data_IF_216526152999
#
_entry.id   IF_216526152999
#
_cell.length_a   1.000
_cell.length_b   1.000
_cell.length_c   1.000
_cell.angle_alpha   90.00
_cell.angle_beta   90.00
_cell.angle_gamma   90.00
#
_symmetry.space_group_name_H-M   'P 1'
#
loop_
_entity.id
_entity.type
_entity.pdbx_description
1 polymer ?
#
# COMPACT_ATOMS: atom_id res chain seq x y z
N UNK A 1 52.41 5.09 51.68
CA UNK A 1 52.16 5.92 50.38
C UNK A 1 52.09 4.76 49.08
N UNK A 2 51.95 3.48 49.39
CA UNK A 2 51.53 2.47 48.44
C UNK A 2 50.60 2.51 48.34
N UNK A 3 50.09 2.15 49.57
CA UNK A 3 48.13 1.75 49.43
C UNK A 3 47.29 2.44 49.30
N UNK A 4 47.68 4.08 49.42
CA UNK A 4 46.72 4.99 48.97
C UNK A 4 46.65 5.00 47.56
N UNK A 5 47.93 4.74 46.44
CA UNK A 5 48.13 4.72 44.85
C UNK A 5 47.14 3.45 44.59
N UNK A 6 47.07 2.56 45.12
CA UNK A 6 46.30 1.38 45.05
C UNK A 6 44.56 1.95 44.97
N UNK A 7 44.51 2.67 46.43
CA UNK A 7 42.93 2.71 46.02
C UNK A 7 42.72 4.08 44.94
N UNK A 8 43.74 4.91 44.36
CA UNK A 8 43.17 5.59 43.08
C UNK A 8 43.40 4.93 41.86
N UNK A 9 44.04 3.98 41.99
CA UNK A 9 43.95 3.24 40.82
C UNK A 9 42.73 2.45 40.52
N UNK A 10 42.09 1.96 41.53
CA UNK A 10 41.21 1.31 41.70
C UNK A 10 39.48 2.11 40.84
N UNK A 11 39.82 3.51 41.93
CA UNK A 11 38.82 4.69 41.40
C UNK A 11 38.64 4.93 40.42
N UNK A 12 40.16 5.34 39.96
CA UNK A 12 39.87 5.56 38.28
C UNK A 12 39.26 3.79 37.42
N UNK A 13 39.87 2.86 37.70
CA UNK A 13 39.15 2.05 37.09
C UNK A 13 37.63 1.56 37.32
N UNK A 14 37.27 1.96 38.70
CA UNK A 14 35.71 1.98 38.48
C UNK A 14 34.90 2.60 37.97
N UNK A 15 35.92 4.24 38.03
CA UNK A 15 34.95 5.18 36.66
C UNK A 15 35.29 4.81 35.67
N UNK A 16 36.47 4.10 35.21
CA UNK A 16 36.06 4.09 33.45
C UNK A 16 35.36 2.79 33.47
N UNK A 17 34.73 2.13 34.24
CA UNK A 17 34.15 1.31 33.91
C UNK A 17 32.25 1.69 33.75
N UNK A 18 32.00 2.53 34.12
CA UNK A 18 31.09 3.17 34.29
C UNK A 18 30.48 4.21 33.19
N UNK A 19 32.08 4.89 32.99
CA UNK A 19 31.89 5.78 31.56
C UNK A 19 31.93 4.44 30.41
N UNK A 20 31.89 2.85 29.97
CA UNK A 20 32.01 2.45 29.07
C UNK A 20 30.79 1.56 29.20
N UNK A 21 29.97 1.21 29.95
CA UNK A 21 28.34 1.06 30.40
C UNK A 21 27.55 1.78 29.76
N UNK A 22 27.72 2.98 29.53
CA UNK A 22 26.65 4.22 28.79
C UNK A 22 26.83 3.60 26.92
N UNK A 23 26.88 2.80 26.70
CA UNK A 23 26.60 2.97 25.02
C UNK A 23 25.15 2.01 24.88
N UNK A 24 24.23 3.02 25.65
CA UNK A 24 22.90 2.72 24.78
C UNK A 24 22.86 2.39 23.57
N UNK A 25 23.53 1.30 22.74
CA UNK A 25 22.95 0.85 22.03
C UNK A 25 21.74 0.99 21.56
N UNK A 26 21.13 2.07 21.22
CA UNK A 26 19.37 2.23 20.05
C UNK A 26 20.14 1.80 18.95
N UNK A 27 20.10 0.43 19.51
CA UNK A 27 19.68 -0.31 17.86
C UNK A 27 18.43 0.76 17.43
N UNK A 28 18.38 1.38 16.46
CA UNK A 28 17.75 1.98 15.70
C UNK A 28 16.86 0.88 14.86
N UNK A 29 16.10 0.81 15.05
CA UNK A 29 14.48 -0.18 14.74
C UNK A 29 14.97 -0.05 13.38
N UNK A 30 15.93 -0.56 12.70
CA UNK A 30 16.07 -0.52 10.98
C UNK A 30 15.01 -0.99 10.30
N UNK A 31 14.16 0.24 9.99
CA UNK A 31 13.21 -0.05 9.27
C UNK A 31 13.05 -1.22 8.16
N UNK A 32 12.51 -2.22 8.99
CA UNK A 32 12.84 -3.35 8.04
C UNK A 32 11.72 -3.49 6.38
N UNK A 33 11.36 -1.93 6.42
CA UNK A 33 10.12 -1.53 5.04
C UNK A 33 11.22 -0.92 4.18
N UNK A 34 12.65 -0.27 5.05
CA UNK A 34 13.25 0.47 3.76
C UNK A 34 13.99 -0.76 2.97
N UNK A 35 14.53 -1.19 3.85
CA UNK A 35 15.49 -2.37 3.26
C UNK A 35 14.74 -3.36 2.16
N UNK A 36 13.36 -3.91 2.34
CA UNK A 36 12.56 -4.56 1.42
C UNK A 36 12.02 -3.58 0.41
N UNK A 37 11.61 -2.25 0.59
CA UNK A 37 11.33 -1.28 -0.29
C UNK A 37 12.74 -1.43 -1.21
N UNK A 38 13.95 -1.06 -0.75
CA UNK A 38 15.20 -0.85 -2.02
C UNK A 38 15.35 -2.26 -2.85
N UNK A 39 14.98 -3.29 -2.07
CA UNK A 39 15.51 -4.52 -3.11
C UNK A 39 14.55 -4.10 -4.08
N UNK A 40 13.34 -3.71 -3.97
CA UNK A 40 12.55 -3.99 -4.79
C UNK A 40 12.95 -3.44 -6.22
N UNK A 41 13.67 -2.03 -5.96
CA UNK A 41 14.31 -1.06 -7.38
C UNK A 41 15.84 -1.48 -7.53
N UNK A 42 16.67 -1.79 -6.86
CA UNK A 42 17.80 -1.80 -6.73
C UNK A 42 18.20 -2.87 -7.97
N UNK A 43 18.96 -2.17 -9.06
CA UNK A 43 19.43 -2.29 -10.24
C UNK A 43 18.80 -2.62 -11.25
N UNK A 44 17.63 -2.31 -11.33
CA UNK A 44 16.36 -2.48 -12.22
C UNK A 44 16.18 -0.99 -12.64
N UNK A 45 15.95 -0.95 -14.06
CA UNK A 45 15.19 -0.07 -14.69
C UNK A 45 13.78 0.59 -13.86
N UNK A 46 13.70 1.56 -13.22
CA UNK A 46 12.43 2.10 -13.14
C UNK A 46 12.04 3.13 -13.98
N UNK A 47 10.98 3.27 -14.15
CA UNK A 47 10.00 4.52 -14.58
C UNK A 47 8.64 4.47 -14.01
N UNK A 48 9.00 5.97 -13.26
CA UNK A 48 8.29 6.20 -11.95
C UNK A 48 7.09 7.23 -12.49
N UNK A 49 6.00 7.28 -12.21
CA UNK A 49 5.10 8.46 -12.11
C UNK A 49 4.38 8.73 -11.20
N UNK A 50 4.18 9.93 -10.89
CA UNK A 50 3.14 10.25 -9.11
C UNK A 50 2.42 10.74 -9.67
N UNK A 51 1.15 10.52 -8.53
CA UNK A 51 0.07 11.13 -9.11
C UNK A 51 -0.71 10.75 -7.89
N UNK A 52 -1.98 10.49 -7.72
CA UNK A 52 -2.78 9.75 -6.49
C UNK A 52 -2.78 8.98 -5.80
N UNK A 53 -1.77 7.78 -6.50
CA UNK A 53 -0.34 7.01 -5.68
C UNK A 53 -0.05 6.79 -7.29
N UNK A 54 1.61 6.87 -6.53
CA UNK A 54 2.73 6.43 -7.09
C UNK A 54 3.06 5.09 -7.68
N UNK A 55 3.13 4.96 -9.33
CA UNK A 55 3.45 3.99 -10.10
C UNK A 55 4.99 3.88 -10.73
N UNK A 56 5.30 2.67 -10.37
CA UNK A 56 6.51 2.18 -11.02
C UNK A 56 6.60 1.10 -11.98
N UNK A 57 7.04 1.13 -13.28
CA UNK A 57 7.24 0.28 -13.99
C UNK A 57 8.72 -0.46 -13.87
N UNK A 58 8.55 -1.43 -13.69
CA UNK A 58 10.13 -2.28 -13.16
C UNK A 58 9.70 -3.88 -13.79
N UNK A 59 10.66 -3.84 -14.87
CA UNK A 59 10.76 -5.29 -15.40
C UNK A 59 9.46 -5.76 -16.08
N UNK A 60 8.75 -5.18 -16.90
CA UNK A 60 7.07 -5.73 -17.07
C UNK A 60 6.06 -5.27 -16.33
N UNK A 61 6.74 -5.15 -14.65
CA UNK A 61 5.63 -5.22 -13.94
C UNK A 61 5.17 -3.62 -13.53
N UNK A 62 3.66 -3.67 -13.01
CA UNK A 62 3.43 -2.12 -12.57
C UNK A 62 3.58 -2.59 -11.19
N UNK A 63 4.62 -1.59 -10.23
CA UNK A 63 4.42 -2.10 -9.04
C UNK A 63 3.82 -0.35 -8.70
N UNK A 64 2.78 -0.31 -7.30
CA UNK A 64 1.65 0.96 -6.65
C UNK A 64 2.26 1.13 -5.30
N UNK A 65 2.84 1.98 -5.61
CA UNK A 65 3.05 2.58 -3.69
C UNK A 65 1.33 3.58 -3.76
N UNK A 66 0.67 2.39 -2.93
CA UNK A 66 -0.67 2.50 -2.48
C UNK A 66 -1.03 3.11 -1.01
N UNK A 67 -0.79 4.98 -0.99
CA UNK A 67 -1.21 5.53 0.14
C UNK A 67 -1.84 4.94 1.06
N UNK A 68 -1.50 4.46 2.99
CA UNK A 68 -2.69 4.15 3.35
C UNK A 68 -3.69 5.08 3.70
N UNK A 69 -3.97 6.43 3.40
CA UNK A 69 -4.96 7.08 3.65
C UNK A 69 -5.86 7.07 2.58
N UNK A 70 -5.74 6.25 1.95
CA UNK A 70 -6.37 6.03 0.67
C UNK A 70 -7.36 5.20 0.77
N UNK A 71 -7.04 3.98 1.90
CA UNK A 71 -7.91 3.03 2.56
C UNK A 71 -9.30 3.23 2.66
N UNK A 72 -10.03 2.34 2.55
CA UNK A 72 -11.58 2.55 2.52
C UNK A 72 -12.23 3.52 1.79
N UNK A 73 -11.79 4.20 1.18
CA UNK A 73 -12.07 5.27 0.43
C UNK A 73 -12.63 4.48 -0.69
N UNK A 74 -13.72 5.27 -1.26
CA UNK A 74 -14.45 4.93 -2.68
C UNK A 74 -13.76 5.59 -3.74
N UNK A 75 -13.20 4.97 -4.92
CA UNK A 75 -12.23 5.58 -5.80
C UNK A 75 -12.87 4.80 -7.65
N UNK A 76 -13.31 5.88 -8.39
CA UNK A 76 -13.76 5.42 -9.30
C UNK A 76 -12.55 5.38 -10.62
N UNK A 77 -12.21 4.39 -10.91
CA UNK A 77 -11.34 3.81 -12.26
C UNK A 77 -11.92 4.58 -13.08
N UNK A 78 -11.18 4.91 -14.60
CA UNK A 78 -11.56 4.68 -15.80
C UNK A 78 -10.52 4.64 -16.59
N UNK A 79 -10.49 4.03 -17.71
CA UNK A 79 -10.00 3.85 -18.71
C UNK A 79 -9.80 4.49 -20.38
N UNK A 80 -8.90 5.43 -20.49
CA UNK A 80 -9.39 5.95 -22.08
C UNK A 80 -8.23 5.69 -23.16
N UNK A 81 -8.67 5.43 -23.92
CA UNK A 81 -8.18 5.37 -25.47
C UNK A 81 -6.98 6.03 -25.64
N UNK A 82 -5.92 5.49 -25.89
CA UNK A 82 -4.66 6.73 -26.23
C UNK A 82 -3.87 6.16 -27.11
N UNK A 83 -4.61 5.01 -28.16
CA UNK A 83 -4.15 4.30 -29.54
C UNK A 83 -4.79 3.30 -29.28
N UNK A 84 -5.09 3.13 -31.03
CA UNK A 84 -5.87 1.76 -31.16
C UNK A 84 -4.87 1.68 -32.59
N UNK A 85 -4.60 0.29 -33.32
CA UNK A 85 -4.12 -0.20 -33.98
C UNK A 85 -5.33 -0.28 -35.47
N UNK A 86 -6.83 -0.32 -35.22
CA UNK A 86 -8.12 -0.21 -35.88
C UNK A 86 -9.23 0.58 -35.54
N UNK A 87 -9.33 1.68 -36.70
CA UNK A 87 -10.16 2.71 -35.86
C UNK A 87 -11.79 1.82 -36.24
N UNK A 88 -12.17 1.07 -36.43
CA UNK A 88 -13.08 0.48 -35.92
C UNK A 88 -13.82 0.21 -35.10
N UNK A 89 -12.55 -0.35 -34.24
CA UNK A 89 -13.25 -0.97 -32.69
C UNK A 89 -13.35 0.28 -31.60
N UNK A 90 -12.65 1.73 -32.09
CA UNK A 90 -13.26 2.86 -31.26
C UNK A 90 -12.04 4.07 -31.71
N UNK A 91 -12.53 5.01 -30.56
CA UNK A 91 -11.95 6.33 -31.27
C UNK A 91 -11.14 6.88 -30.07
N UNK A 92 -9.52 7.41 -30.27
CA UNK A 92 -8.84 7.95 -29.58
C UNK A 92 -9.25 8.76 -28.72
N UNK A 93 -8.80 8.78 -27.51
CA UNK A 93 -9.99 10.08 -26.45
C UNK A 93 -11.11 9.78 -25.84
N UNK A 94 -11.92 8.22 -26.79
CA UNK A 94 -12.75 7.89 -25.84
C UNK A 94 -12.40 7.07 -24.73
N UNK A 95 -13.54 6.67 -23.40
CA UNK A 95 -13.47 6.22 -22.30
C UNK A 95 -14.09 4.91 -23.45
N UNK A 96 -12.85 4.11 -22.73
CA UNK A 96 -12.85 2.43 -22.76
C UNK A 96 -13.71 1.64 -22.33
N UNK A 97 -15.29 2.04 -21.55
CA UNK A 97 -15.91 1.65 -20.49
C UNK A 97 -16.68 2.96 -19.70
N UNK A 98 -17.41 2.15 -18.94
CA UNK A 98 -18.35 3.28 -17.86
C UNK A 98 -17.10 2.77 -16.72
N UNK A 99 -16.76 3.51 -15.88
CA UNK A 99 -16.13 3.60 -14.74
C UNK A 99 -16.03 2.41 -13.79
N UNK A 100 -15.34 2.54 -13.58
CA UNK A 100 -16.02 1.25 -11.89
C UNK A 100 -15.59 1.83 -10.55
N UNK A 101 -16.17 1.67 -9.99
CA UNK A 101 -16.10 2.34 -8.77
C UNK A 101 -15.08 1.11 -7.26
N UNK A 102 -14.37 1.07 -7.03
CA UNK A 102 -13.70 0.52 -6.24
C UNK A 102 -13.06 1.01 -4.52
N UNK A 103 -13.61 0.19 -3.79
CA UNK A 103 -13.09 0.31 -2.76
C UNK A 103 -11.66 -0.50 -2.13
N UNK A 104 -10.67 -0.41 -1.33
CA UNK A 104 -9.55 -0.99 -1.11
C UNK A 104 -9.48 -1.03 0.29
N UNK A 105 -9.30 -2.36 0.40
CA UNK A 105 -9.18 -2.49 1.81
C UNK A 105 -7.66 -3.66 2.71
N UNK A 106 -7.27 -2.93 3.07
CA UNK A 106 -5.98 -4.09 3.83
C UNK A 106 -6.67 -5.02 4.57
N UNK A 107 -6.33 -6.17 4.65
CA UNK A 107 -6.51 -7.25 5.24
C UNK A 107 -4.65 -8.03 5.74
N UNK A 108 -4.45 -7.78 6.77
CA UNK A 108 -2.93 -8.60 7.16
C UNK A 108 -2.19 -7.94 6.27
N UNK A 109 -1.24 -8.72 5.39
CA UNK A 109 -0.55 -8.47 4.30
C UNK A 109 -0.79 -8.37 2.99
N UNK A 110 -1.87 -8.49 2.82
CA UNK A 110 -2.78 -7.84 1.46
C UNK A 110 -3.51 -6.67 1.58
N UNK A 111 -3.83 -6.29 0.01
CA UNK A 111 -4.63 -5.02 -0.27
C UNK A 111 -5.73 -5.65 -1.14
N UNK A 112 -6.91 -5.55 -0.59
CA UNK A 112 -8.14 -5.98 -1.63
C UNK A 112 -8.89 -5.32 -2.16
N UNK A 113 -9.34 -5.41 -3.61
CA UNK A 113 -9.58 -4.22 -4.39
C UNK A 113 -11.15 -4.68 -4.09
N UNK A 114 -12.38 -4.20 -4.28
CA UNK A 114 -13.78 -4.26 -3.97
C UNK A 114 -14.50 -3.48 -4.48
N UNK A 115 -15.31 -4.39 -5.50
CA UNK A 115 -16.02 -3.09 -6.46
C UNK A 115 -17.21 -3.11 -5.85
N UNK A 116 -17.88 -1.99 -5.75
CA UNK A 116 -19.31 -1.45 -5.45
C UNK A 116 -20.03 -1.68 -6.59
N UNK A 117 -21.22 -2.79 -6.40
CA UNK A 117 -21.98 -2.90 -7.61
C UNK A 117 -22.99 -1.79 -7.10
N UNK A 118 -23.49 -0.71 -8.10
CA UNK A 118 -24.36 0.31 -8.22
C UNK A 118 -25.59 -0.25 -7.88
N UNK A 119 -25.68 -0.39 -6.70
CA UNK A 119 -27.50 -0.06 -6.06
C UNK A 119 -28.21 0.15 -6.72
N UNK A 120 -29.57 -0.40 -7.49
CA UNK A 120 -30.18 0.42 -8.23
C UNK A 120 -30.97 0.74 -6.76
N UNK A 121 -30.53 2.01 -6.48
CA UNK A 121 -31.34 3.19 -6.36
C UNK A 121 -31.85 2.75 -4.37
N UNK A 122 -31.83 3.36 -3.41
CA UNK A 122 -31.57 3.22 -2.22
C UNK A 122 -33.08 3.32 -2.14
N UNK A 123 -34.16 1.71 -2.22
CA UNK A 123 -35.37 2.20 -1.91
C UNK A 123 -35.41 1.80 -0.35
N UNK A 124 -34.22 2.77 0.47
CA UNK A 124 -34.57 2.76 1.71
C UNK A 124 -36.09 3.58 2.60
N UNK A 125 -36.44 4.14 1.48
CA UNK A 125 -38.01 4.83 1.95
C UNK A 125 -39.25 4.06 1.34
N UNK A 126 -39.40 2.77 0.95
CA UNK A 126 -40.24 2.14 0.33
C UNK A 126 -41.22 1.34 1.11
N UNK A 127 -39.99 0.15 2.23
CA UNK A 127 -40.88 -0.98 3.11
C UNK A 127 -40.43 -0.13 4.35
N UNK A 128 -40.37 -0.17 4.97
CA UNK A 128 -40.36 -0.41 6.65
C UNK A 128 -40.03 -1.54 7.23
N UNK A 129 -39.71 -2.47 6.37
CA UNK A 129 -39.63 -3.87 6.56
C UNK A 129 -37.84 -4.61 7.05
N UNK A 130 -37.64 -4.15 8.20
CA UNK A 130 -36.22 -4.37 8.36
C UNK A 130 -35.71 -5.88 7.71
N UNK A 131 -36.57 -6.60 7.67
CA UNK A 131 -35.93 -8.47 6.62
C UNK A 131 -35.33 -7.88 5.48
N UNK A 132 -36.00 -7.13 4.65
CA UNK A 132 -35.75 -6.60 3.24
C UNK A 132 -34.50 -5.78 3.51
N UNK A 133 -34.75 -4.64 4.00
CA UNK A 133 -33.41 -3.63 4.46
C UNK A 133 -31.87 -4.69 5.03
N UNK A 134 -32.42 -5.89 5.58
CA UNK A 134 -30.89 -6.75 5.98
C UNK A 134 -30.68 -7.92 4.68
N UNK A 135 -31.64 -7.83 3.96
CA UNK A 135 -31.33 -8.91 3.04
C UNK A 135 -30.87 -7.66 2.03
N UNK A 136 -31.16 -6.69 1.42
CA UNK A 136 -30.37 -6.03 0.63
C UNK A 136 -29.16 -5.54 1.33
N UNK A 137 -28.81 -5.32 2.32
CA UNK A 137 -27.52 -5.05 2.73
C UNK A 137 -26.30 -6.19 2.47
N UNK A 138 -26.69 -7.45 2.87
CA UNK A 138 -26.67 -8.39 2.66
C UNK A 138 -25.84 -8.76 0.74
N UNK A 139 -27.38 -8.82 0.38
CA UNK A 139 -26.74 -8.41 -1.30
C UNK A 139 -26.04 -7.67 -2.43
N UNK A 140 -25.66 -6.41 -1.08
CA UNK A 140 -25.11 -5.26 -1.83
C UNK A 140 -24.04 -5.30 -1.12
N UNK A 141 -23.18 -6.18 -0.74
CA UNK A 141 -21.96 -6.44 -0.25
C UNK A 141 -20.90 -6.43 -1.41
N UNK A 142 -19.91 -5.61 -1.30
CA UNK A 142 -19.18 -5.19 -2.09
C UNK A 142 -18.51 -6.62 -2.66
N UNK A 143 -18.25 -6.85 -3.83
CA UNK A 143 -17.75 -8.64 -4.01
C UNK A 143 -16.06 -7.66 -4.03
N UNK A 144 -15.71 -9.20 -4.03
CA UNK A 144 -13.40 -9.02 -4.19
C UNK A 144 -13.47 -9.34 -5.46
N UNK A 145 -12.93 -8.14 -5.88
CA UNK A 145 -12.81 -8.17 -7.87
C UNK A 145 -11.28 -8.80 -7.67
N UNK A 146 -10.05 -8.02 -6.93
CA UNK A 146 -8.76 -8.82 -6.40
C UNK A 146 -8.10 -8.48 -5.24
N UNK A 147 -6.82 -9.12 -5.06
CA UNK A 147 -6.48 -9.35 -3.94
C UNK A 147 -5.04 -9.12 -4.85
N UNK A 148 -4.04 -8.20 -3.53
CA UNK A 148 -2.75 -7.86 -4.25
C UNK A 148 -1.91 -8.07 -2.93
N UNK A 149 -0.91 -8.90 -2.79
CA UNK A 149 0.10 -8.72 -1.76
C UNK A 149 1.15 -7.59 -1.40
N UNK A 150 1.00 -7.40 -0.46
CA UNK A 150 1.76 -6.32 0.00
C UNK A 150 3.44 -6.71 -0.37
N UNK A 151 4.02 -6.26 -1.06
CA UNK A 151 5.57 -6.39 -1.08
C UNK A 151 6.49 -5.51 0.02
N UNK A 152 6.28 -4.52 0.25
CA UNK A 152 7.08 -3.64 1.27
C UNK A 152 6.02 -2.45 1.66
N UNK A 153 6.50 -1.66 2.60
CA UNK A 153 6.83 -0.51 3.03
C UNK A 153 7.29 0.79 2.75
N UNK A 154 6.79 1.75 2.35
CA UNK A 154 7.62 3.50 1.90
C UNK A 154 8.44 3.30 3.50
N UNK A 155 9.67 3.94 2.61
CA UNK A 155 10.14 4.26 4.19
C UNK A 155 10.06 5.33 4.93
N UNK A 156 9.06 6.21 4.98
CA UNK A 156 8.26 7.22 5.91
C UNK A 156 6.85 6.17 6.11
N UNK A 157 6.79 5.18 5.77
CA UNK A 157 5.45 3.78 6.26
C UNK A 157 4.22 4.68 5.83
N UNK A 158 4.07 6.01 5.27
CA UNK A 158 2.60 6.24 4.70
C UNK A 158 2.23 5.42 3.41
N UNK A 159 2.51 4.22 2.65
CA UNK A 159 2.32 3.90 1.91
C UNK A 159 2.95 2.46 1.90
N UNK A 160 1.98 1.29 1.31
CA UNK A 160 2.91 0.07 1.01
C UNK A 160 2.93 -0.05 -0.79
N UNK A 161 4.08 -0.78 -1.23
CA UNK A 161 4.19 -1.15 -2.08
C UNK A 161 3.53 -2.62 -2.90
N UNK A 162 2.58 -2.55 -3.60
CA UNK A 162 1.67 -3.63 -4.36
C UNK A 162 1.93 -3.89 -5.81
N UNK A 163 1.93 -5.34 -5.83
CA UNK A 163 1.94 -5.70 -7.43
C UNK A 163 0.65 -5.65 -8.35
N UNK A 164 0.91 -4.37 -8.93
CA UNK A 164 -1.02 -4.44 -9.73
C UNK A 164 -0.69 -4.77 -11.28
N UNK A 165 -0.02 -5.50 -11.58
CA UNK A 165 0.17 -5.82 -12.85
C UNK A 165 -0.64 -6.10 -13.63
N UNK A 166 -1.28 -7.20 -13.00
CA UNK A 166 -2.84 -7.82 -13.39
C UNK A 166 -4.03 -7.32 -13.53
N UNK A 167 -3.89 -5.92 -12.51
CA UNK A 167 -5.31 -4.62 -12.71
C UNK A 167 -5.02 -4.06 -13.49
N UNK A 168 -4.02 -3.60 -14.28
CA UNK A 168 -3.78 -2.70 -15.24
C UNK A 168 -3.50 -3.59 -16.83
N UNK A 169 -2.75 -4.60 -16.55
CA UNK A 169 -2.41 -5.65 -18.30
C UNK A 169 -3.12 -6.90 -18.55
N UNK A 170 -3.98 -7.15 -17.24
CA UNK A 170 -4.48 -8.24 -17.96
C UNK A 170 -6.12 -7.52 -18.48
N UNK A 171 -6.35 -8.45 -19.54
CA UNK A 171 -7.98 -8.29 -20.34
C UNK A 171 -8.57 -9.25 -19.60
N UNK A 172 -9.77 -8.79 -18.93
CA UNK A 172 -10.76 -9.73 -18.46
C UNK A 172 -11.66 -9.98 -19.91
#
# INVERSE_FOLDING_TARGET
MIKMKIKIIIYLFLFLCVFVGGRNDVWGKEQKGSTAYQQLFNGKRVVTREGLMTLHQVDGKVLVEFPLNLLNKEMMFTSVIRSISDNGEGVVGQFSGNGTVFTFMRIDSVIQARVKVPSLGSMKNISGERAVDQALEQSNKPGIYKTFRILASTPDEKAVVVDMTSFFLEHT
#
